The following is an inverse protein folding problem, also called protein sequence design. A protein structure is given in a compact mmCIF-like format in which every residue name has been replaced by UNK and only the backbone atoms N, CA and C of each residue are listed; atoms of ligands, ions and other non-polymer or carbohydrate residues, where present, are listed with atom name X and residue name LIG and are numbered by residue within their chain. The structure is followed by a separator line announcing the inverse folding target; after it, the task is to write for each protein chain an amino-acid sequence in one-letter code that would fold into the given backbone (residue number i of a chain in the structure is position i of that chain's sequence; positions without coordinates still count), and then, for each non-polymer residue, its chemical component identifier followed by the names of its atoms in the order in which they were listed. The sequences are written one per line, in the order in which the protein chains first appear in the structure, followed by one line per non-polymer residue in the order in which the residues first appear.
data_IF_547626381691
#
_entry.id   IF_547626381691
#
_cell.length_a   1.000
_cell.length_b   1.000
_cell.length_c   1.000
_cell.angle_alpha   90.00
_cell.angle_beta   90.00
_cell.angle_gamma   90.00
#
_symmetry.space_group_name_H-M   'P 1'
#
loop_
_entity.id
_entity.type
_entity.pdbx_description
1 polymer ?
#
# COMPACT_ATOMS: atom_id res chain seq x y z
N UNK A 1 27.45 26.57 25.05
CA UNK A 1 26.83 26.37 23.65
C UNK A 1 26.75 25.00 23.57
N UNK A 2 26.02 24.06 23.89
CA UNK A 2 26.10 22.54 24.20
C UNK A 2 25.11 22.11 22.51
N UNK A 3 26.24 21.76 22.30
CA UNK A 3 25.74 20.92 20.68
C UNK A 3 24.80 19.81 20.84
N UNK A 4 23.51 19.68 20.54
CA UNK A 4 23.05 18.71 20.68
C UNK A 4 22.99 17.78 19.44
N UNK A 5 23.54 16.62 20.19
CA UNK A 5 24.17 15.67 19.18
C UNK A 5 22.87 14.98 18.54
N UNK A 6 22.56 14.89 17.31
CA UNK A 6 21.26 14.36 17.50
C UNK A 6 21.85 12.69 17.23
N UNK A 7 20.34 12.37 17.94
CA UNK A 7 20.61 10.61 18.40
C UNK A 7 20.65 10.36 16.75
N UNK A 8 21.27 8.96 16.18
CA UNK A 8 21.41 8.60 14.95
C UNK A 8 20.35 7.69 15.06
N UNK A 9 19.14 7.87 14.59
CA UNK A 9 17.57 6.94 14.24
C UNK A 9 18.18 5.96 13.76
N UNK A 10 18.29 4.45 14.66
CA UNK A 10 18.40 3.19 13.31
C UNK A 10 17.18 3.63 12.07
N UNK A 11 18.30 3.12 11.15
CA UNK A 11 17.24 3.19 9.92
C UNK A 11 16.22 1.46 9.96
N UNK A 12 14.94 2.38 9.99
CA UNK A 12 13.69 1.48 9.68
C UNK A 12 14.14 0.54 9.12
N UNK A 13 13.25 -1.01 9.01
CA UNK A 13 13.63 -2.17 8.40
C UNK A 13 12.89 -1.48 6.92
N UNK A 14 13.14 -1.82 5.65
CA UNK A 14 11.89 -1.69 4.78
C UNK A 14 11.49 -3.29 3.83
N UNK A 15 10.74 -3.18 3.44
CA UNK A 15 10.60 -3.96 2.11
C UNK A 15 10.67 -3.70 0.68
N UNK A 16 11.93 -3.92 0.24
CA UNK A 16 11.94 -3.57 -1.45
C UNK A 16 10.44 -3.71 -2.36
N UNK A 17 10.49 -2.82 -3.20
CA UNK A 17 9.08 -3.30 -4.59
C UNK A 17 9.69 -3.90 -5.13
N UNK A 18 10.91 -4.51 -5.21
CA UNK A 18 11.72 -4.97 -6.51
C UNK A 18 11.53 -3.61 -7.80
N UNK A 19 11.28 -2.75 -7.77
CA UNK A 19 11.21 -1.78 -9.10
C UNK A 19 12.23 -0.86 -8.38
N UNK A 20 13.22 -1.13 -9.14
CA UNK A 20 14.54 0.40 -8.44
C UNK A 20 13.91 1.51 -8.58
N UNK A 21 13.30 2.13 -9.48
CA UNK A 21 12.76 3.24 -9.53
C UNK A 21 11.67 3.69 -8.19
N UNK A 22 10.94 2.75 -8.02
CA UNK A 22 10.13 2.83 -7.18
C UNK A 22 10.73 3.10 -5.22
N UNK A 23 12.00 2.29 -5.87
CA UNK A 23 12.65 1.92 -3.93
C UNK A 23 13.25 3.42 -4.15
N UNK A 24 13.73 4.22 -4.91
CA UNK A 24 14.23 5.05 -5.06
C UNK A 24 13.74 6.35 -4.99
N UNK A 25 12.36 6.59 -5.16
CA UNK A 25 11.80 7.54 -4.48
C UNK A 25 11.46 7.16 -3.27
N UNK A 26 11.33 5.91 -2.78
CA UNK A 26 11.00 5.18 -1.30
C UNK A 26 11.59 5.16 -0.47
N UNK A 27 13.32 5.78 -0.56
CA UNK A 27 14.57 5.85 -0.11
C UNK A 27 14.46 4.22 0.65
N UNK A 28 14.44 3.09 -0.56
CA UNK A 28 14.87 1.67 -0.20
C UNK A 28 13.33 1.00 0.10
N UNK A 29 12.08 1.58 -0.17
CA UNK A 29 10.89 0.34 -0.32
C UNK A 29 9.85 0.83 0.83
N UNK A 30 9.01 0.06 1.27
CA UNK A 30 8.00 0.30 2.30
C UNK A 30 8.54 -0.10 3.57
N UNK A 31 8.69 1.17 4.61
CA UNK A 31 8.68 1.13 5.50
C UNK A 31 8.18 0.34 6.65
N UNK A 32 8.88 0.08 7.57
CA UNK A 32 7.86 -1.11 8.82
C UNK A 32 7.50 0.11 9.65
N UNK A 33 6.57 -0.26 10.39
CA UNK A 33 6.17 1.05 12.13
C UNK A 33 5.71 2.11 11.48
N UNK A 34 5.27 2.06 9.96
CA UNK A 34 4.31 2.78 9.13
C UNK A 34 3.38 2.88 8.53
N UNK A 35 2.25 3.61 8.31
CA UNK A 35 1.18 2.99 7.77
C UNK A 35 1.44 3.99 5.83
N UNK A 36 1.74 3.48 4.87
CA UNK A 36 1.80 3.53 3.66
C UNK A 36 0.35 3.47 2.69
N UNK A 37 -0.23 4.31 2.00
CA UNK A 37 -1.46 4.47 1.09
C UNK A 37 -0.75 4.70 -0.31
N UNK A 38 -1.78 4.00 -0.98
CA UNK A 38 -1.45 3.70 -2.41
C UNK A 38 -2.77 4.30 -2.59
N UNK A 39 -2.64 6.13 -3.64
CA UNK A 39 -3.62 6.04 -4.18
C UNK A 39 -4.13 6.14 -5.42
N UNK A 40 -4.85 6.23 -6.29
CA UNK A 40 -4.63 6.61 -7.93
C UNK A 40 -5.66 6.23 -8.05
N UNK A 41 -6.15 5.90 -9.49
CA UNK A 41 -7.53 5.54 -9.94
C UNK A 41 -7.49 3.98 -10.77
N UNK A 42 -8.56 3.11 -11.42
CA UNK A 42 -8.38 1.72 -11.46
C UNK A 42 -7.49 1.77 -12.53
N UNK A 43 -6.74 0.12 -12.46
CA UNK A 43 -5.53 0.18 -13.39
C UNK A 43 -4.46 0.88 -13.44
N UNK A 44 -4.25 1.21 -12.53
CA UNK A 44 -3.09 2.23 -12.69
C UNK A 44 -1.71 1.36 -11.82
N UNK A 45 -1.90 0.04 -11.67
CA UNK A 45 -1.06 -0.98 -10.76
C UNK A 45 -1.04 -1.04 -9.46
N UNK A 46 -1.77 -0.61 -8.22
CA UNK A 46 -2.10 -0.30 -7.10
C UNK A 46 -1.80 -1.70 -6.34
N UNK A 47 -2.85 -2.84 -6.82
CA UNK A 47 -2.86 -4.02 -6.53
C UNK A 47 -1.72 -5.14 -7.12
N UNK A 48 -1.21 -5.05 -8.28
CA UNK A 48 -0.15 -5.10 -8.95
C UNK A 48 1.14 -5.15 -7.69
N UNK A 49 1.40 -3.84 -7.37
CA UNK A 49 2.44 -3.67 -6.49
C UNK A 49 2.28 -4.25 -4.82
N UNK A 50 0.90 -4.35 -4.73
CA UNK A 50 0.41 -5.31 -3.31
C UNK A 50 0.61 -6.75 -2.84
N UNK A 51 0.28 -7.26 -4.63
CA UNK A 51 0.97 -8.45 -4.67
C UNK A 51 2.64 -8.82 -4.87
N UNK A 52 3.06 -7.39 -5.27
CA UNK A 52 5.01 -7.77 -5.47
C UNK A 52 5.25 -7.37 -4.01
N UNK A 53 4.86 -6.94 -3.10
CA UNK A 53 5.27 -6.15 -2.14
C UNK A 53 4.81 -7.89 -1.25
N UNK A 54 3.85 -8.69 -1.39
CA UNK A 54 3.65 -9.67 -0.53
C UNK A 54 4.70 -11.13 -0.88
N UNK A 55 5.04 -11.12 -1.63
CA UNK A 55 5.99 -11.95 -2.34
C UNK A 55 7.36 -11.23 -2.10
N UNK A 56 7.72 -9.80 -2.12
CA UNK A 56 8.83 -9.25 -1.75
C UNK A 56 9.49 -9.43 -0.22
N UNK A 57 8.14 -9.09 0.57
CA UNK A 57 8.72 -9.55 2.08
C UNK A 57 9.11 -11.12 2.76
N UNK A 58 9.28 -11.94 1.82
CA UNK A 58 9.54 -13.15 2.14
C UNK A 58 11.15 -13.35 2.06
N UNK A 59 11.75 -12.34 1.30
CA UNK A 59 13.35 -12.14 0.64
C UNK A 59 13.47 -12.11 2.06
N UNK A 60 15.17 -12.88 2.06
CA UNK A 60 15.92 -12.57 3.02
C UNK A 60 16.18 -10.42 3.54
N UNK A 61 16.67 -10.22 4.40
CA UNK A 61 17.30 -8.68 4.56
C UNK A 61 18.53 -8.41 3.51
N UNK A 62 19.33 -9.62 3.36
CA UNK A 62 20.07 -8.90 2.07
C UNK A 62 19.71 -8.66 1.23
N UNK A 63 18.21 -9.43 0.43
CA UNK A 63 18.16 -9.13 -0.95
C UNK A 63 16.42 -7.92 -0.75
N UNK A 64 16.17 -7.47 0.71
CA UNK A 64 15.53 -5.82 0.76
C UNK A 64 14.14 -6.55 1.24
N UNK A 65 14.28 -7.61 1.58
CA UNK A 65 12.90 -8.67 2.38
C UNK A 65 12.94 -8.39 3.81
N UNK A 66 12.01 -8.97 4.50
CA UNK A 66 12.26 -9.09 5.97
C UNK A 66 12.09 -10.72 6.68
N UNK A 67 12.53 -11.95 5.38
CA UNK A 67 12.16 -13.36 5.76
C UNK A 67 10.49 -13.22 6.54
N UNK A 68 9.68 -12.54 6.22
CA UNK A 68 8.56 -12.82 6.87
C UNK A 68 7.37 -12.56 5.62
N UNK A 69 6.30 -12.97 6.59
CA UNK A 69 4.56 -13.19 6.67
C UNK A 69 4.02 -12.10 5.72
N UNK A 70 3.15 -12.50 5.08
CA UNK A 70 2.12 -10.91 4.79
C UNK A 70 0.82 -11.45 4.99
N UNK A 71 -0.17 -10.50 5.39
CA UNK A 71 -1.32 -10.75 5.67
C UNK A 71 -2.07 -9.79 4.45
N UNK A 72 -3.06 -10.35 3.23
CA UNK A 72 -3.63 -9.59 2.92
C UNK A 72 -5.36 -9.39 2.95
N UNK A 73 -5.95 -8.24 3.39
CA UNK A 73 -7.30 -8.22 3.14
C UNK A 73 -7.76 -7.69 1.98
N UNK A 74 -8.98 -8.15 1.17
CA UNK A 74 -9.15 -7.91 -0.22
C UNK A 74 -10.63 -7.45 0.55
N UNK A 75 -11.42 -6.60 -0.24
CA UNK A 75 -12.92 -6.50 -0.28
C UNK A 75 -13.55 -6.38 -1.78
N UNK A 76 -12.83 -6.71 -3.01
CA UNK A 76 -13.84 -7.18 -3.91
C UNK A 76 -13.27 -8.36 -4.65
N UNK A 77 -14.32 -9.03 -5.14
CA UNK A 77 -13.73 -9.87 -5.93
C UNK A 77 -12.92 -11.37 -5.15
N UNK A 78 -12.87 -12.44 -5.83
CA UNK A 78 -11.51 -13.20 -5.69
C UNK A 78 -10.17 -13.13 -5.45
N UNK A 79 -9.45 -13.21 -4.64
CA UNK A 79 -7.85 -13.21 -4.56
C UNK A 79 -7.08 -13.29 -5.73
N UNK A 80 -6.50 -12.78 -6.85
CA UNK A 80 -5.66 -12.81 -7.69
C UNK A 80 -4.81 -13.74 -7.47
N UNK A 81 -4.97 -14.96 -7.31
CA UNK A 81 -3.82 -15.92 -7.14
C UNK A 81 -3.08 -16.39 -8.24
N UNK A 82 -4.01 -16.73 -9.37
CA UNK A 82 -2.76 -16.68 -10.07
C UNK A 82 -2.14 -15.70 -10.83
N UNK A 83 -2.30 -14.43 -10.88
CA UNK A 83 -1.15 -13.17 -11.11
C UNK A 83 -0.28 -13.63 -9.95
N UNK A 84 -0.52 -13.56 -8.40
CA UNK A 84 0.24 -13.72 -7.75
C UNK A 84 1.30 -14.77 -8.16
N UNK A 85 0.98 -16.08 -8.46
CA UNK A 85 1.67 -17.14 -8.84
C UNK A 85 2.15 -17.10 -9.73
N UNK A 86 2.15 -16.28 -10.59
CA UNK A 86 2.84 -15.79 -11.76
C UNK A 86 4.05 -14.67 -11.85
N UNK A 87 3.77 -13.96 -10.50
CA UNK A 87 5.38 -13.20 -10.08
C UNK A 87 5.99 -13.64 -9.27
N UNK A 88 6.05 -14.59 -8.83
CA UNK A 88 7.01 -15.37 -7.75
C UNK A 88 8.46 -16.07 -8.50
N UNK A 89 8.33 -16.31 -9.43
CA UNK A 89 9.80 -16.63 -10.03
C UNK A 89 10.75 -15.18 -10.12
N UNK A 90 9.57 -14.05 -10.38
CA UNK A 90 11.06 -13.12 -10.49
C UNK A 90 11.53 -11.90 -9.64
N UNK A 91 10.62 -12.51 -8.44
CA UNK A 91 10.61 -11.85 -7.24
C UNK A 91 11.42 -12.23 -5.89
N UNK A 92 11.60 -13.97 -6.02
CA UNK A 92 12.14 -14.65 -5.53
C UNK A 92 12.97 -15.09 -6.16
N UNK A 93 14.45 -14.88 -5.81
CA UNK A 93 15.30 -15.72 -6.59
C UNK A 93 15.55 -17.10 -6.18
N UNK A 94 16.03 -17.81 -6.92
CA UNK A 94 15.99 -19.05 -7.17
C UNK A 94 16.51 -20.12 -5.78
N UNK A 95 17.31 -18.99 -4.71
CA UNK A 95 17.50 -19.29 -3.91
C UNK A 95 16.44 -20.08 -2.24
N UNK A 96 15.09 -20.22 -2.90
CA UNK A 96 14.00 -20.91 -1.84
C UNK A 96 13.89 -22.38 -2.30
N UNK A 97 14.37 -22.85 -1.03
CA UNK A 97 14.45 -24.34 -0.78
C UNK A 97 13.22 -24.99 -1.56
N UNK A 98 13.32 -26.23 -2.81
CA UNK A 98 11.75 -26.98 -2.96
C UNK A 98 10.96 -26.84 -2.20
N UNK A 99 11.27 -27.07 -1.07
CA UNK A 99 10.01 -27.69 -0.30
C UNK A 99 8.96 -26.52 0.36
N UNK A 100 9.94 -25.15 -0.04
CA UNK A 100 9.22 -23.44 0.53
C UNK A 100 7.96 -23.28 -0.57
N UNK A 101 6.71 -23.43 -0.20
CA UNK A 101 5.52 -22.88 -0.84
C UNK A 101 5.22 -20.99 -0.36
N UNK A 102 5.89 -20.50 -1.58
CA UNK A 102 5.57 -19.14 -0.89
C UNK A 102 4.10 -18.65 -0.74
N UNK A 103 3.12 -19.30 -1.42
CA UNK A 103 1.81 -19.03 -1.05
C UNK A 103 1.41 -19.26 0.45
N UNK A 104 2.14 -20.21 0.87
CA UNK A 104 1.55 -20.33 2.06
C UNK A 104 1.98 -19.31 3.57
N UNK A 105 2.79 -18.52 2.91
CA UNK A 105 3.38 -17.24 3.28
C UNK A 105 2.43 -16.26 3.62
N UNK A 106 1.59 -16.14 2.37
CA UNK A 106 0.51 -14.79 2.22
C UNK A 106 -0.68 -15.76 2.83
N UNK A 107 -0.99 -14.73 3.48
CA UNK A 107 -2.40 -15.12 4.37
C UNK A 107 -3.91 -14.12 4.06
N UNK A 108 -4.41 -14.68 3.31
CA UNK A 108 -5.78 -13.98 2.63
C UNK A 108 -7.42 -14.24 3.76
N UNK A 109 -7.71 -12.80 3.67
CA UNK A 109 -9.19 -12.70 4.03
C UNK A 109 -10.09 -11.79 3.20
N UNK A 110 -10.99 -11.92 2.93
CA UNK A 110 -12.71 -11.21 2.79
C UNK A 110 -12.70 -10.55 3.61
N UNK A 111 -12.95 -9.41 2.99
CA UNK A 111 -13.80 -8.44 3.89
C UNK A 111 -14.72 -7.38 2.80
N UNK A 112 -15.99 -7.22 3.00
CA UNK A 112 -16.76 -6.63 2.53
C UNK A 112 -17.33 -5.06 2.50
N UNK A 113 -17.66 -5.11 3.91
CA UNK A 113 -18.02 -3.86 4.57
C UNK A 113 -16.78 -3.31 6.00
N UNK A 114 -16.89 -1.84 5.55
CA UNK A 114 -15.87 -1.51 6.36
C UNK A 114 -15.94 -1.70 7.63
N UNK A 115 -17.91 -1.86 8.15
CA UNK A 115 -17.92 -2.25 9.65
C UNK A 115 -17.70 -3.45 9.81
N UNK A 116 -16.95 -4.42 9.27
CA UNK A 116 -16.18 -5.61 9.95
C UNK A 116 -14.65 -5.59 9.61
N UNK A 117 -14.62 -4.08 9.63
CA UNK A 117 -12.66 -4.08 9.46
C UNK A 117 -12.20 -4.14 11.01
N UNK A 118 -12.78 -3.18 11.93
CA UNK A 118 -12.31 -2.99 12.79
C UNK A 118 -12.09 -5.04 13.23
N UNK A 119 -13.09 -5.99 13.72
CA UNK A 119 -12.96 -7.30 13.82
C UNK A 119 -11.89 -7.96 13.40
N UNK A 120 -11.75 -7.47 11.73
CA UNK A 120 -10.32 -8.11 10.91
C UNK A 120 -8.96 -7.01 11.39
N UNK A 121 -9.09 -6.61 11.62
CA UNK A 121 -7.93 -5.68 12.75
C UNK A 121 -7.48 -6.56 13.99
N UNK A 122 -8.50 -7.10 14.62
CA UNK A 122 -8.54 -7.42 15.75
C UNK A 122 -7.94 -9.01 15.35
N UNK A 123 -8.11 -9.66 14.30
CA UNK A 123 -7.86 -11.15 14.16
C UNK A 123 -6.69 -10.95 13.64
N UNK A 124 -6.29 -10.25 12.97
CA UNK A 124 -4.91 -9.11 12.51
C UNK A 124 -3.51 -9.34 13.51
N UNK A 125 -4.02 -8.53 14.59
CA UNK A 125 -3.60 -8.47 15.62
C UNK A 125 -3.00 -10.36 16.52
N UNK A 126 -4.29 -10.72 16.33
CA UNK A 126 -3.77 -12.05 17.00
C UNK A 126 -3.02 -12.89 15.75
N UNK A 127 -3.15 -12.33 14.50
CA UNK A 127 -2.34 -13.41 13.91
C UNK A 127 -0.86 -13.44 14.02
N UNK A 128 -0.56 -12.18 13.85
CA UNK A 128 0.64 -11.39 14.43
C UNK A 128 0.93 -11.74 15.56
N UNK A 129 0.71 -11.31 16.54
CA UNK A 129 1.27 -12.18 17.66
C UNK A 129 1.47 -13.58 17.93
N UNK A 130 0.20 -14.83 17.01
CA UNK A 130 0.79 -15.85 16.98
C UNK A 130 2.18 -16.61 16.16
N UNK A 131 2.26 -15.42 15.05
CA UNK A 131 3.73 -15.47 13.96
C UNK A 131 4.82 -15.29 15.43
N UNK A 132 4.90 -14.87 16.00
CA UNK A 132 6.05 -15.10 16.89
C UNK A 132 6.27 -16.31 16.96
N UNK A 133 5.95 -17.35 17.30
CA UNK A 133 5.93 -18.61 17.72
C UNK A 133 6.10 -19.88 16.19
N UNK A 134 6.69 -18.94 14.85
CA UNK A 134 7.11 -19.61 13.92
C UNK A 134 8.39 -18.84 13.06
N UNK A 135 8.59 -19.79 12.12
CA UNK A 135 9.77 -19.05 11.58
C UNK A 135 9.89 -18.42 10.66
N UNK A 136 8.85 -17.84 10.11
CA UNK A 136 8.22 -16.64 9.35
C UNK A 136 7.29 -15.37 10.10
N UNK A 137 7.76 -14.26 10.71
CA UNK A 137 7.06 -13.94 11.69
C UNK A 137 6.12 -12.68 10.52
N UNK A 138 5.02 -12.50 10.75
CA UNK A 138 4.02 -11.62 9.84
C UNK A 138 4.80 -10.48 9.58
N UNK A 139 5.01 -9.47 8.85
CA UNK A 139 6.02 -8.12 8.57
C UNK A 139 4.86 -7.45 7.70
N UNK A 140 4.29 -7.87 7.05
CA UNK A 140 3.45 -6.87 6.13
C UNK A 140 1.92 -7.33 6.17
N UNK A 141 0.93 -5.81 6.33
CA UNK A 141 -0.22 -5.90 6.30
C UNK A 141 -0.78 -4.68 5.19
N UNK A 142 -1.56 -6.00 3.97
CA UNK A 142 -1.82 -5.41 2.64
C UNK A 142 -4.07 -5.11 3.17
N UNK A 143 -4.09 -4.07 2.93
CA UNK A 143 -5.82 -3.80 2.29
C UNK A 143 -6.09 -2.75 1.38
N UNK A 144 -6.64 -4.23 0.10
CA UNK A 144 -6.84 -3.74 -0.83
C UNK A 144 -8.22 -3.62 -1.17
N UNK A 145 -8.82 -2.92 -1.21
CA UNK A 145 -8.82 -1.53 -0.67
C UNK A 145 -10.30 -1.11 0.13
N UNK A 146 -9.42 0.17 0.52
CA UNK A 146 -10.09 0.01 1.97
C UNK A 146 -11.17 1.12 1.19
N UNK A 147 -11.01 1.97 0.23
CA UNK A 147 -11.89 3.01 -0.66
C UNK A 147 -13.51 1.97 -1.00
N UNK A 148 -13.15 0.95 -1.36
CA UNK A 148 -14.51 0.14 -2.12
C UNK A 148 -15.05 -0.74 -0.62
N UNK A 149 -14.35 -0.47 0.54
CA UNK A 149 -14.96 -0.98 1.95
C UNK A 149 -16.17 0.42 2.19
N UNK A 150 -15.99 1.28 1.81
CA UNK A 150 -16.34 2.55 1.99
C UNK A 150 -18.29 3.23 1.45
N UNK A 151 -17.97 2.57 0.08
CA UNK A 151 -18.75 3.16 -1.03
C UNK A 151 -19.69 2.85 -1.19
N UNK A 152 -20.16 1.58 -0.40
CA UNK A 152 -21.48 1.02 -0.32
C UNK A 152 -22.18 0.41 0.90
N UNK A 153 -21.69 1.67 2.18
CA UNK A 153 -22.20 1.30 3.86
C UNK A 153 -22.96 2.41 3.80
N UNK A 154 -22.15 3.99 3.20
CA UNK A 154 -22.31 5.45 4.05
C UNK A 154 -23.15 6.05 3.09
N UNK A 155 -24.61 6.61 4.42
CA UNK A 155 -25.59 7.35 3.30
C UNK A 155 -25.08 8.86 3.03
N UNK A 156 -25.38 9.73 2.39
CA UNK A 156 -25.10 10.70 1.81
C UNK A 156 -25.77 11.92 2.78
N UNK A 157 -26.30 11.58 4.21
CA UNK A 157 -26.30 12.58 5.27
C UNK A 157 -25.72 12.96 6.05
N UNK A 158 -25.78 13.88 6.73
CA UNK A 158 -24.80 14.66 7.26
C UNK A 158 -24.39 13.43 8.54
N UNK A 159 -25.64 13.16 9.55
CA UNK A 159 -24.96 11.97 9.77
C UNK A 159 -24.29 10.81 9.34
N UNK A 160 -24.16 9.94 8.37
CA UNK A 160 -23.98 9.45 7.94
C UNK A 160 -22.20 9.63 7.46
N UNK A 161 -21.87 11.11 7.22
CA UNK A 161 -20.43 11.70 6.83
C UNK A 161 -19.83 11.75 8.36
N UNK A 162 -20.65 12.16 9.27
CA UNK A 162 -19.72 12.09 10.85
C UNK A 162 -19.65 10.73 11.42
N UNK A 163 -20.35 9.58 11.12
CA UNK A 163 -20.14 8.47 11.45
C UNK A 163 -18.81 7.46 10.28
N UNK A 164 -19.19 8.24 9.09
CA UNK A 164 -18.35 7.77 8.38
C UNK A 164 -16.48 8.30 8.97
N UNK A 165 -16.45 9.64 9.11
CA UNK A 165 -15.18 10.31 9.61
C UNK A 165 -14.82 9.75 10.46
N UNK A 166 -15.78 9.31 11.86
CA UNK A 166 -15.25 9.13 12.95
C UNK A 166 -15.02 7.50 13.19
N UNK A 167 -15.76 6.60 12.32
CA UNK A 167 -15.25 4.75 12.11
C UNK A 167 -13.69 4.95 11.23
N UNK A 168 -13.69 5.97 9.98
CA UNK A 168 -12.30 5.83 9.79
C UNK A 168 -11.06 6.34 10.41
N UNK A 169 -11.37 7.36 11.28
CA UNK A 169 -10.44 7.43 12.44
C UNK A 169 -10.07 6.54 12.66
N UNK A 170 -10.94 6.02 13.51
CA UNK A 170 -10.70 5.00 14.34
C UNK A 170 -9.73 4.10 14.09
N UNK A 171 -10.24 3.67 12.44
CA UNK A 171 -9.50 2.69 12.18
C UNK A 171 -8.33 2.77 11.33
N UNK A 172 -8.06 4.37 11.16
CA UNK A 172 -6.59 4.89 10.78
C UNK A 172 -5.43 4.88 12.12
N UNK A 173 -5.99 5.04 13.05
CA UNK A 173 -5.40 4.75 14.56
C UNK A 173 -5.14 3.84 15.06
N UNK A 174 -6.02 2.61 14.15
CA UNK A 174 -5.60 0.93 14.90
C UNK A 174 -4.61 0.97 13.68
N UNK A 175 -4.75 1.21 12.64
CA UNK A 175 -3.36 0.49 11.70
C UNK A 175 -2.37 1.31 12.15
N UNK A 176 -2.09 2.66 12.51
CA UNK A 176 -0.66 3.02 13.06
C UNK A 176 -0.29 2.87 14.42
N UNK A 177 -1.52 2.13 15.37
CA UNK A 177 -1.28 1.32 16.42
C UNK A 177 -0.19 -0.24 16.10
N UNK A 178 -1.18 -1.01 15.08
CA UNK A 178 -0.67 -2.09 14.70
C UNK A 178 0.64 -1.94 13.86
N UNK A 179 1.19 -1.27 13.16
CA UNK A 179 2.08 -0.75 12.44
C UNK A 179 3.25 -0.48 13.54
N UNK A 180 3.13 0.28 14.29
CA UNK A 180 4.32 1.22 15.20
C UNK A 180 4.50 -0.23 16.36
N UNK A 181 3.23 -0.54 17.03
CA UNK A 181 3.56 -1.32 18.18
C UNK A 181 4.03 -2.97 17.79
N UNK A 182 3.58 -3.56 16.65
CA UNK A 182 4.21 -4.82 16.13
C UNK A 182 5.33 -4.59 14.98
N UNK A 183 5.68 -3.34 14.72
CA UNK A 183 6.93 -3.28 13.50
C UNK A 183 6.43 -3.96 12.37
N UNK A 184 5.57 -3.66 11.86
CA UNK A 184 5.28 -4.29 10.43
C UNK A 184 4.76 -3.59 9.71
N UNK A 185 5.29 -3.36 8.32
CA UNK A 185 4.11 -2.71 7.03
C UNK A 185 3.02 -2.86 6.87
N UNK A 186 2.01 -1.34 7.10
CA UNK A 186 0.96 -1.39 6.22
C UNK A 186 0.63 -0.93 5.26
N UNK A 187 0.26 -1.29 4.16
CA UNK A 187 -0.22 -0.81 2.71
C UNK A 187 -1.89 -0.54 2.82
N UNK A 188 -2.29 0.18 2.98
CA UNK A 188 -3.23 0.59 2.31
C UNK A 188 -4.13 1.14 0.73
N UNK A 189 -4.71 0.42 0.17
CA UNK A 189 -4.97 1.04 -0.80
C UNK A 189 -6.33 1.94 -1.48
N UNK A 190 -6.34 2.90 -1.36
CA UNK A 190 -7.58 4.01 -2.20
C UNK A 190 -7.67 4.29 -3.21
N UNK A 191 -8.76 4.41 -3.77
CA UNK A 191 -9.58 4.45 -5.18
C UNK A 191 -9.58 6.63 -4.85
N UNK A 192 -9.65 7.03 -6.08
CA UNK A 192 -9.76 8.21 -6.64
C UNK A 192 -11.08 8.52 -6.89
N UNK A 193 -11.73 9.72 -6.70
CA UNK A 193 -13.00 10.57 -6.98
C UNK A 193 -12.74 11.36 -7.90
N UNK A 194 -13.57 11.76 -9.10
CA UNK A 194 -13.38 12.89 -9.64
C UNK A 194 -13.47 13.80 -9.02
N UNK A 195 -13.18 15.49 -9.47
CA UNK A 195 -13.26 16.92 -9.26
C UNK A 195 -13.98 17.83 -10.19
N UNK A 196 -15.15 17.47 -9.81
CA UNK A 196 -16.11 18.40 -10.65
C UNK A 196 -16.06 19.66 -10.84
N UNK A 197 -16.17 20.72 -11.61
CA UNK A 197 -16.12 22.23 -11.34
C UNK A 197 -17.04 23.14 -10.03
N UNK A 198 -18.23 22.15 -9.87
CA UNK A 198 -18.97 22.27 -8.57
C UNK A 198 -18.81 21.93 -7.28
N UNK A 199 -17.71 21.30 -6.91
CA UNK A 199 -17.49 21.15 -5.47
C UNK A 199 -16.45 22.21 -5.00
N UNK A 200 -17.22 22.40 -4.03
CA UNK A 200 -17.06 23.56 -3.14
C UNK A 200 -15.82 22.83 -2.26
N UNK A 201 -15.33 22.34 -2.23
CA UNK A 201 -14.29 21.05 -1.67
C UNK A 201 -12.65 21.61 -2.02
N UNK A 202 -12.46 22.72 -1.84
CA UNK A 202 -10.66 23.55 -2.03
C UNK A 202 -10.05 23.10 -1.22
N UNK A 203 -10.73 22.36 -0.24
CA UNK A 203 -9.66 21.87 0.86
C UNK A 203 -8.51 21.12 0.39
N UNK A 204 -8.50 19.95 -0.62
CA UNK A 204 -7.81 18.57 -1.15
C UNK A 204 -6.68 19.17 -2.23
N UNK A 205 -5.34 19.57 -2.52
CA UNK A 205 -5.04 19.60 -3.93
C UNK A 205 -5.72 18.32 -4.71
N UNK A 206 -6.07 18.82 -6.27
CA UNK A 206 -6.32 17.73 -7.14
C UNK A 206 -4.84 17.37 -7.76
N UNK A 207 -5.29 16.15 -8.30
CA UNK A 207 -4.36 15.62 -9.18
C UNK A 207 -4.78 15.14 -10.39
N UNK A 208 -4.30 15.43 -11.47
CA UNK A 208 -4.29 14.62 -13.04
C UNK A 208 -4.28 13.26 -13.16
N UNK A 209 -5.18 12.57 -13.21
CA UNK A 209 -4.44 11.25 -13.58
C UNK A 209 -6.04 11.03 -15.10
N UNK A 210 -5.37 10.15 -16.74
CA UNK A 210 -6.08 10.25 -17.74
C UNK A 210 -6.88 11.68 -18.20
N UNK A 211 -6.71 12.98 -17.98
CA UNK A 211 -6.72 14.33 -18.42
C UNK A 211 -8.10 14.53 -17.19
N UNK A 212 -8.14 14.31 -16.03
CA UNK A 212 -9.31 14.25 -15.43
C UNK A 212 -8.51 15.10 -14.01
N UNK A 213 -9.34 15.51 -13.39
CA UNK A 213 -9.01 16.31 -11.97
C UNK A 213 -9.79 15.26 -11.02
N UNK A 214 -8.93 15.08 -9.89
CA UNK A 214 -8.80 13.55 -9.64
C UNK A 214 -8.61 13.76 -7.61
N UNK A 215 -8.64 13.58 -7.13
CA UNK A 215 -8.87 13.31 -5.74
C UNK A 215 -9.07 11.96 -4.60
N UNK A 216 -8.11 11.76 -3.72
CA UNK A 216 -8.36 10.46 -3.20
C UNK A 216 -9.63 10.26 -2.44
N UNK A 217 -10.60 9.08 -2.35
CA UNK A 217 -11.35 9.18 -2.09
C UNK A 217 -12.32 9.19 -0.95
N UNK A 218 -11.17 8.69 0.33
CA UNK A 218 -11.50 9.11 1.60
C UNK A 218 -11.19 10.66 2.58
N UNK A 219 -11.02 11.42 1.73
CA UNK A 219 -11.02 13.00 1.73
C UNK A 219 -9.71 13.08 3.29
N UNK A 220 -9.88 14.81 3.81
CA UNK A 220 -8.76 14.45 4.23
C UNK A 220 -8.73 14.19 5.62
N UNK A 221 -9.82 13.85 6.23
CA UNK A 221 -9.98 13.12 7.74
C UNK A 221 -9.16 11.92 7.94
N UNK A 222 -8.72 11.46 6.61
CA UNK A 222 -7.95 10.29 6.74
C UNK A 222 -6.29 10.30 6.38
N UNK A 223 -6.12 11.19 5.64
CA UNK A 223 -4.60 12.08 5.98
C UNK A 223 -4.23 11.71 7.32
N UNK A 224 -4.60 12.04 8.32
CA UNK A 224 -3.87 12.42 9.51
C UNK A 224 -2.99 10.80 10.17
N UNK A 225 -4.18 9.71 9.57
CA UNK A 225 -3.37 8.70 9.89
C UNK A 225 -2.87 7.64 8.77
N UNK A 226 -1.76 8.22 7.88
CA UNK A 226 -0.91 8.11 7.37
C UNK A 226 0.39 8.45 7.66
N UNK A 227 1.47 8.06 7.20
CA UNK A 227 2.94 8.20 7.26
C UNK A 227 2.96 8.53 6.02
N UNK A 228 2.91 8.11 4.70
CA UNK A 228 3.32 8.42 3.78
C UNK A 228 2.36 7.93 2.49
N UNK A 229 1.87 8.70 1.61
CA UNK A 229 0.62 8.54 0.62
C UNK A 229 1.35 8.83 -0.80
N UNK A 230 1.13 7.81 -1.92
CA UNK A 230 1.92 8.20 -2.96
C UNK A 230 0.28 8.10 -3.95
N UNK A 231 1.02 8.69 -5.47
CA UNK A 231 -0.22 8.62 -6.21
C UNK A 231 -0.16 8.09 -6.96
N UNK A 232 -0.65 6.66 -7.84
CA UNK A 232 -0.41 6.24 -9.29
C UNK A 232 -1.01 7.14 -10.50
N UNK A 233 -0.64 7.09 -11.39
CA UNK A 233 -1.42 7.58 -12.61
C UNK A 233 -1.16 6.59 -13.48
N UNK A 234 -1.88 6.62 -14.77
CA UNK A 234 -2.16 5.89 -16.14
C UNK A 234 -1.41 6.89 -16.95
N UNK A 235 -0.41 7.18 -17.72
CA UNK A 235 -0.08 7.97 -19.22
C UNK A 235 -0.43 6.83 -20.04
N UNK A 236 -1.08 7.23 -21.05
CA UNK A 236 -1.62 6.44 -22.34
C UNK A 236 -0.26 6.99 -23.45
N UNK A 237 0.78 6.33 -23.79
CA UNK A 237 1.54 6.91 -25.45
C UNK A 237 0.56 7.15 -26.61
N UNK A 238 0.50 7.95 -26.83
CA UNK A 238 -0.21 8.02 -28.38
C UNK A 238 0.46 7.28 -29.30
N UNK A 239 1.51 6.70 -29.19
CA UNK A 239 2.28 6.51 -30.24
C UNK A 239 2.56 5.26 -30.41
N UNK A 240 2.26 4.38 -29.13
CA UNK A 240 2.89 3.01 -28.82
C UNK A 240 1.78 2.06 -28.37
N UNK A 241 0.56 2.33 -27.49
CA UNK A 241 0.03 1.73 -26.80
C UNK A 241 0.37 1.21 -25.79
N UNK A 242 1.60 1.81 -25.00
CA UNK A 242 2.25 1.10 -24.04
C UNK A 242 1.86 1.96 -23.06
N UNK A 243 1.53 2.05 -21.65
CA UNK A 243 0.81 2.48 -20.91
C UNK A 243 2.06 2.56 -19.70
N UNK A 244 2.54 3.73 -19.62
CA UNK A 244 3.42 4.25 -18.70
C UNK A 244 2.70 4.51 -17.66
N UNK A 245 3.20 3.81 -16.37
CA UNK A 245 2.25 4.27 -15.31
C UNK A 245 3.56 5.77 -14.62
N UNK A 246 2.91 6.53 -13.42
CA UNK A 246 3.51 7.43 -12.99
C UNK A 246 3.19 7.38 -11.11
N UNK A 247 3.97 7.35 -10.75
CA UNK A 247 4.03 7.74 -9.04
C UNK A 247 5.11 8.57 -8.72
N UNK A 248 4.01 9.61 -7.77
CA UNK A 248 4.25 10.58 -6.99
C UNK A 248 4.19 10.69 -5.63
N UNK A 249 5.12 10.88 -4.99
CA UNK A 249 5.30 11.33 -3.28
C UNK A 249 4.37 12.34 -3.51
N UNK A 250 2.71 12.37 -2.53
CA UNK A 250 1.94 13.54 -1.95
C UNK A 250 2.36 14.07 -1.40
N UNK A 251 2.93 13.22 -0.03
CA UNK A 251 2.88 13.84 1.46
C UNK A 251 3.79 12.37 1.90
N UNK A 252 5.22 12.79 2.87
CA UNK A 252 5.47 12.11 3.84
C UNK A 252 6.05 12.39 5.06
N UNK A 253 5.99 12.05 6.14
CA UNK A 253 6.90 12.79 7.34
C UNK A 253 8.07 12.24 7.11
N UNK A 254 8.43 11.67 5.87
CA UNK A 254 10.26 11.11 6.41
C UNK A 254 10.63 11.15 4.66
N UNK A 255 10.01 10.96 3.83
CA UNK A 255 10.39 11.33 2.70
C UNK A 255 10.34 12.91 2.05
N UNK A 256 11.37 12.53 1.07
CA UNK A 256 10.99 13.93 -0.39
C UNK A 256 9.93 13.99 -0.99
N UNK A 257 9.55 14.83 -1.64
CA UNK A 257 8.82 14.83 -2.85
C UNK A 257 9.24 14.37 -3.89
N UNK A 258 8.80 13.20 -4.38
CA UNK A 258 9.83 12.37 -5.67
C UNK A 258 9.08 11.62 -6.28
N UNK A 259 8.68 12.09 -7.59
CA UNK A 259 8.06 11.32 -8.78
C UNK A 259 9.02 10.23 -9.93
N UNK A 260 8.67 8.76 -9.92
CA UNK A 260 9.33 7.84 -11.09
C UNK A 260 8.29 7.13 -11.67
N UNK A 261 8.83 6.55 -12.57
CA UNK A 261 8.23 6.11 -13.81
C UNK A 261 8.42 4.47 -14.01
N UNK A 262 7.31 4.06 -13.75
CA UNK A 262 7.17 2.82 -13.84
C UNK A 262 6.02 1.90 -15.19
N UNK A 263 7.17 0.48 -15.35
CA UNK A 263 5.91 -0.31 -16.22
C UNK A 263 5.08 -1.33 -15.46
N UNK A 264 4.20 -2.22 -15.86
CA UNK A 264 3.67 -3.65 -15.44
C UNK A 264 3.58 -4.34 -16.62
N UNK A 265 4.39 -5.77 -16.42
CA UNK A 265 4.95 -6.58 -17.05
C UNK A 265 4.10 -7.98 -16.88
N UNK A 266 4.49 -9.28 -17.55
CA UNK A 266 4.40 -10.63 -16.45
C UNK A 266 5.31 -10.60 -15.61
N UNK A 267 6.10 -9.99 -15.49
CA UNK A 267 7.34 -10.30 -14.11
C UNK A 267 6.90 -9.63 -13.17
N UNK A 268 6.25 -8.16 -13.37
CA UNK A 268 5.70 -7.63 -12.02
C UNK A 268 5.98 -6.22 -12.77
N UNK A 269 5.82 -5.46 -11.77
CA UNK A 269 5.92 -4.03 -11.46
C UNK A 269 7.55 -3.92 -11.85
N UNK A 270 8.21 -2.98 -12.62
CA UNK A 270 9.34 -2.87 -13.37
C UNK A 270 9.82 -1.58 -13.53
N UNK A 271 11.05 -0.95 -13.72
CA UNK A 271 11.57 0.09 -13.98
C UNK A 271 10.89 0.28 -15.84
N UNK A 272 10.47 1.66 -16.05
CA UNK A 272 10.03 1.96 -17.33
C UNK A 272 11.17 2.44 -17.71
N UNK A 273 11.51 1.51 -19.54
CA UNK A 273 12.62 1.78 -19.99
C UNK A 273 13.00 3.34 -20.49
N UNK A 274 14.13 3.71 -19.91
CA UNK A 274 14.53 5.28 -19.84
C UNK A 274 14.87 5.25 -21.62
N UNK A 275 13.62 6.07 -22.62
CA UNK A 275 14.39 5.96 -23.49
C UNK A 275 15.28 7.22 -23.76
#
# INVERSE_FOLDING_TARGET
MSKKVSKGTKPCPKITTRCSAVDSILNGGISVGEVTEFCGENATGKTQLCLQLSVACQLPPSSGGLFGSSIYIHSIGPFPIRRLTGLIPFILDSSLSHTDRPCDHIITKMVESVHDLPDALDWVVKLIQNSYNTCRHIRLVIIDSIASMCTSHFDNTVVGLESRTQLLRAIGYGLQSIASKYNVAVVVVNNVVDVFPSDRDSSTKFMMSSGRKVRPALGNCWTTNISTRVFMSKTISPYNQTSDRLMSILFSSSLELDACRFCITNEGVMDAEQN
#
